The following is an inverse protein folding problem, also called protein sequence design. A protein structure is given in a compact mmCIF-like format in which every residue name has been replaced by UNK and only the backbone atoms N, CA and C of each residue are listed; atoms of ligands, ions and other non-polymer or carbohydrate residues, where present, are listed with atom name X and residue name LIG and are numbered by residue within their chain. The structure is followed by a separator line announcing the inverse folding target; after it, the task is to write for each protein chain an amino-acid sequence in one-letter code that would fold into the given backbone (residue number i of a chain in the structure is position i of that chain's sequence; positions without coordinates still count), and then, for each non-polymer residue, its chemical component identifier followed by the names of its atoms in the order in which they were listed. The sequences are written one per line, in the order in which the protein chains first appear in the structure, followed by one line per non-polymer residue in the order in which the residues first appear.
data_IF_930679990740
#
_entry.id   IF_930679990740
#
_cell.length_a   1.000
_cell.length_b   1.000
_cell.length_c   1.000
_cell.angle_alpha   90.00
_cell.angle_beta   90.00
_cell.angle_gamma   90.00
#
_symmetry.space_group_name_H-M   'P 1'
#
loop_
_entity.id
_entity.type
_entity.pdbx_description
1 polymer ?
#
# COMPACT_ATOMS: atom_id res chain seq x y z
N UNK A 1 1.15 11.92 -20.03
CA UNK A 1 2.20 12.05 -20.68
C UNK A 1 2.05 12.01 -22.25
N UNK A 2 1.79 11.10 -22.83
CA UNK A 2 1.32 11.47 -24.53
C UNK A 2 1.05 12.70 -24.80
N UNK A 3 -0.40 13.17 -24.47
CA UNK A 3 -0.07 14.34 -24.98
C UNK A 3 0.64 15.23 -25.05
N UNK A 4 1.79 15.44 -24.19
CA UNK A 4 2.80 16.23 -24.46
C UNK A 4 4.15 15.27 -25.02
N UNK A 5 4.12 14.38 -25.47
CA UNK A 5 4.97 13.38 -26.38
C UNK A 5 5.97 13.37 -25.48
N UNK A 6 5.81 12.54 -24.31
CA UNK A 6 6.24 11.97 -22.87
C UNK A 6 5.71 10.41 -23.31
N UNK A 7 6.73 9.13 -23.02
CA UNK A 7 6.17 8.08 -22.46
C UNK A 7 5.38 7.40 -21.67
N UNK A 8 4.32 7.24 -21.67
CA UNK A 8 3.28 6.79 -20.76
C UNK A 8 4.13 5.68 -19.29
N UNK A 9 4.88 5.11 -19.93
CA UNK A 9 5.64 4.01 -19.13
C UNK A 9 6.64 4.74 -18.22
N UNK A 10 6.78 6.21 -18.38
CA UNK A 10 7.55 7.21 -17.23
C UNK A 10 6.61 7.13 -15.84
N UNK A 11 5.14 7.65 -15.99
CA UNK A 11 4.28 7.07 -15.14
C UNK A 11 4.61 5.52 -14.65
N UNK A 12 5.13 5.56 -13.89
CA UNK A 12 5.32 3.95 -12.44
C UNK A 12 5.91 4.43 -11.54
N UNK A 13 5.77 3.51 -10.97
CA UNK A 13 6.51 3.30 -9.02
C UNK A 13 7.28 3.14 -9.15
N UNK A 14 8.32 4.35 -8.72
CA UNK A 14 9.97 3.96 -8.25
C UNK A 14 10.13 3.38 -7.35
N UNK A 15 9.45 3.00 -6.28
CA UNK A 15 9.49 2.37 -4.92
C UNK A 15 8.28 0.98 -5.02
N UNK A 16 8.42 0.26 -4.02
CA UNK A 16 7.26 -0.84 -3.90
C UNK A 16 6.12 -0.27 -3.36
N UNK A 17 5.09 -0.34 -4.08
CA UNK A 17 3.65 -0.21 -3.35
C UNK A 17 3.24 -1.19 -2.97
N UNK A 18 2.19 -1.34 -1.71
CA UNK A 18 1.46 -2.36 -1.19
C UNK A 18 0.19 -1.43 -1.13
N UNK A 19 -0.88 -2.16 -2.34
CA UNK A 19 -2.40 -1.57 -1.90
C UNK A 19 -3.10 -2.87 -1.18
N UNK A 20 -3.62 -2.85 0.06
CA UNK A 20 -4.66 -3.63 0.87
C UNK A 20 -6.07 -3.26 0.48
N UNK A 21 -6.80 -4.17 -0.07
CA UNK A 21 -8.59 -4.23 0.14
C UNK A 21 -8.91 -4.47 1.50
N UNK A 22 -9.40 -3.92 2.04
CA UNK A 22 -10.06 -4.04 3.35
C UNK A 22 -11.13 -2.88 3.64
N UNK A 23 -11.37 -1.73 3.43
CA UNK A 23 -12.09 -0.40 3.49
C UNK A 23 -13.38 -1.23 2.30
N UNK A 24 -13.92 -2.53 2.09
CA UNK A 24 -14.77 -2.49 0.83
C UNK A 24 -16.36 -3.47 1.73
N UNK A 25 -15.22 -4.70 2.77
CA UNK A 25 -16.59 -5.41 3.54
C UNK A 25 -17.49 -4.39 3.93
N UNK A 26 -18.74 -5.12 4.29
CA UNK A 26 -19.64 -4.81 5.20
C UNK A 26 -20.38 -6.10 5.60
N UNK A 27 -20.94 -5.91 7.19
CA UNK A 27 -21.30 -6.67 7.89
C UNK A 27 -23.14 -6.93 7.48
N UNK A 28 -23.20 -7.37 6.14
CA UNK A 28 -24.52 -7.71 6.03
C UNK A 28 -25.04 -8.89 6.51
N UNK A 29 -24.57 -9.91 7.14
CA UNK A 29 -24.99 -11.37 7.69
C UNK A 29 -24.01 -11.03 8.92
N UNK A 30 -24.57 -11.51 9.91
CA UNK A 30 -23.69 -11.37 11.16
C UNK A 30 -24.63 -13.18 12.42
N UNK A 31 -23.35 -13.25 13.29
CA UNK A 31 -23.75 -14.59 14.12
C UNK A 31 -24.22 -15.98 13.31
N UNK A 32 -24.21 -16.11 11.86
CA UNK A 32 -24.23 -17.46 11.15
C UNK A 32 -22.89 -17.89 10.95
N UNK A 33 -22.78 -19.34 10.48
CA UNK A 33 -21.52 -19.76 10.05
C UNK A 33 -21.15 -19.82 8.48
N UNK A 34 -21.83 -18.84 8.05
CA UNK A 34 -22.09 -18.65 6.81
C UNK A 34 -21.75 -17.05 6.48
N UNK A 35 -21.60 -16.63 7.39
CA UNK A 35 -21.59 -15.08 7.82
C UNK A 35 -20.74 -14.44 6.73
N UNK A 36 -19.74 -15.11 6.88
CA UNK A 36 -18.11 -14.62 6.53
C UNK A 36 -18.55 -14.54 4.68
N UNK A 37 -18.75 -15.90 3.94
CA UNK A 37 -19.05 -16.32 3.09
C UNK A 37 -19.85 -15.38 2.00
N UNK A 38 -20.98 -14.69 2.81
CA UNK A 38 -21.61 -14.29 2.13
C UNK A 38 -21.62 -12.90 2.24
N UNK A 39 -21.00 -12.00 2.90
CA UNK A 39 -20.34 -10.92 3.07
C UNK A 39 -19.64 -10.40 2.22
N UNK A 40 -18.26 -11.90 2.06
CA UNK A 40 -17.52 -11.90 0.79
C UNK A 40 -17.75 -11.44 -0.55
N UNK A 41 -19.18 -12.55 -0.70
CA UNK A 41 -20.14 -12.15 -1.72
C UNK A 41 -20.71 -11.18 -2.39
N UNK A 42 -21.28 -10.79 -1.20
CA UNK A 42 -22.29 -9.56 -1.21
C UNK A 42 -21.11 -7.94 -1.89
N UNK A 43 -20.09 -8.03 -1.08
CA UNK A 43 -18.73 -6.94 -1.43
C UNK A 43 -18.58 -7.58 -2.81
N UNK A 44 -18.12 -8.35 -3.10
CA UNK A 44 -17.79 -8.49 -4.81
C UNK A 44 -18.44 -7.86 -6.02
N UNK A 45 -20.10 -8.65 -5.57
CA UNK A 45 -20.90 -7.50 -6.27
C UNK A 45 -20.93 -6.32 -6.21
N UNK A 46 -20.69 -5.72 -5.20
CA UNK A 46 -21.16 -4.28 -5.18
C UNK A 46 -19.71 -3.72 -5.74
N UNK A 47 -18.76 -4.16 -5.69
CA UNK A 47 -17.14 -2.97 -5.81
C UNK A 47 -16.72 -4.51 -6.75
N UNK A 48 -17.57 -4.73 -7.54
CA UNK A 48 -16.87 -5.71 -8.58
C UNK A 48 -16.20 -4.41 -10.24
N UNK A 49 -16.27 -3.55 -10.27
CA UNK A 49 -15.82 -2.79 -11.16
C UNK A 49 -14.15 -1.79 -10.47
N UNK A 50 -14.71 -1.91 -9.80
CA UNK A 50 -12.92 -0.99 -8.75
C UNK A 50 -12.64 -2.73 -8.21
N UNK A 51 -12.50 -3.54 -8.02
CA UNK A 51 -11.73 -4.84 -8.32
C UNK A 51 -11.28 -4.80 -9.34
N UNK A 52 -11.70 -4.47 -10.93
CA UNK A 52 -11.40 -5.38 -12.02
C UNK A 52 -10.35 -3.95 -12.53
N UNK A 53 -10.31 -2.84 -12.04
CA UNK A 53 -9.79 -1.94 -12.00
C UNK A 53 -8.39 -1.66 -11.16
N UNK A 54 -8.30 -2.03 -9.76
CA UNK A 54 -6.96 -2.36 -9.33
C UNK A 54 -6.45 -3.65 -9.71
N UNK A 55 -7.29 -4.61 -10.02
CA UNK A 55 -6.25 -5.73 -10.96
C UNK A 55 -5.92 -5.63 -11.55
N UNK A 56 -6.81 -4.35 -12.65
CA UNK A 56 -5.58 -3.58 -13.86
C UNK A 56 -4.59 -3.11 -13.59
N UNK A 57 -4.49 -2.16 -12.55
CA UNK A 57 -3.27 -1.43 -11.39
C UNK A 57 -2.05 -2.41 -11.85
N UNK A 58 -2.13 -3.42 -11.04
CA UNK A 58 -1.56 -4.46 -10.58
C UNK A 58 -0.45 -5.37 -11.69
N UNK A 59 -0.94 -5.43 -12.97
CA UNK A 59 -0.29 -5.74 -14.36
C UNK A 59 -0.12 -4.69 -14.89
N UNK A 60 -0.53 -2.95 -14.80
CA UNK A 60 0.00 -2.04 -15.80
C UNK A 60 1.13 -1.80 -14.90
N UNK A 61 1.49 -1.51 -13.83
CA UNK A 61 2.29 -1.40 -13.19
C UNK A 61 3.47 -1.83 -12.62
N UNK A 62 4.81 -1.63 -12.44
CA UNK A 62 5.69 -2.51 -12.17
C UNK A 62 5.72 -2.02 -10.06
N UNK A 63 6.55 -2.68 -9.40
CA UNK A 63 6.54 -2.33 -8.07
C UNK A 63 4.84 -2.24 -7.54
N UNK A 64 4.18 -2.74 -8.23
CA UNK A 64 2.90 -2.85 -7.24
C UNK A 64 2.17 -3.63 -6.91
N UNK A 65 1.84 -4.02 -6.23
CA UNK A 65 1.00 -5.46 -5.46
C UNK A 65 -0.29 -5.33 -4.58
N UNK A 66 -0.97 -5.82 -5.45
CA UNK A 66 -2.67 -5.81 -4.52
C UNK A 66 -2.86 -7.05 -3.50
N UNK A 67 -3.36 -6.50 -2.37
CA UNK A 67 -3.48 -7.96 -1.49
C UNK A 67 -5.24 -7.79 -1.32
N UNK A 68 -5.71 -8.99 -2.09
CA UNK A 68 -7.04 -9.05 -2.42
C UNK A 68 -8.10 -9.12 -0.73
N UNK A 69 -9.45 -8.41 -1.16
CA UNK A 69 -10.13 -8.83 -0.38
C UNK A 69 -10.51 -9.68 1.00
N UNK A 70 -10.60 -9.84 1.95
CA UNK A 70 -11.00 -11.01 2.79
C UNK A 70 -9.28 -11.88 3.11
N UNK A 71 -8.30 -10.87 3.06
CA UNK A 71 -6.70 -11.44 3.31
C UNK A 71 -6.13 -10.78 4.72
N UNK A 72 -7.49 -9.43 5.52
CA UNK A 72 -7.20 -9.01 6.56
C UNK A 72 -6.87 -7.24 6.43
N UNK A 73 -6.77 -6.85 7.78
CA UNK A 73 -7.09 -5.21 7.43
C UNK A 73 -5.46 -4.57 7.04
N UNK A 74 -5.46 -3.63 6.68
CA UNK A 74 -3.96 -2.75 6.35
C UNK A 74 -3.02 -2.91 6.88
N UNK A 75 -2.92 -2.41 8.23
CA UNK A 75 -2.33 -2.30 9.15
C UNK A 75 -1.54 -3.64 9.67
N UNK A 76 -2.18 -4.81 9.84
CA UNK A 76 -1.89 -6.01 10.27
C UNK A 76 -1.35 -6.49 9.33
N UNK A 77 -1.71 -6.62 8.04
CA UNK A 77 -1.05 -7.25 7.29
C UNK A 77 0.19 -6.99 6.48
N UNK A 78 0.42 -5.19 7.03
CA UNK A 78 1.72 -5.11 7.07
C UNK A 78 2.50 -5.40 8.05
N UNK A 79 2.55 -5.57 9.69
CA UNK A 79 3.06 -6.08 10.63
C UNK A 79 3.34 -7.01 10.38
N UNK A 80 2.51 -8.15 9.97
CA UNK A 80 2.83 -9.63 9.67
C UNK A 80 3.72 -10.14 8.63
N UNK A 81 3.44 -9.63 7.52
CA UNK A 81 3.66 -10.04 6.41
C UNK A 81 4.57 -8.93 5.44
N UNK A 82 4.05 -7.39 5.28
CA UNK A 82 4.94 -6.70 4.70
C UNK A 82 6.15 -5.65 4.97
N UNK A 83 6.10 -5.63 6.53
CA UNK A 83 6.86 -4.98 6.66
C UNK A 83 8.07 -5.55 6.91
N UNK A 84 9.23 -5.38 6.62
CA UNK A 84 11.04 -5.99 6.97
C UNK A 84 11.32 -5.57 7.89
N UNK A 85 11.52 -4.30 8.45
CA UNK A 85 12.80 -3.63 9.49
C UNK A 85 13.81 -3.19 8.54
N UNK A 86 14.51 -3.81 7.95
CA UNK A 86 15.52 -3.93 6.72
C UNK A 86 15.23 -4.64 5.57
N UNK A 87 15.57 -3.81 4.98
CA UNK A 87 15.64 -4.27 3.44
C UNK A 87 17.08 -3.99 2.73
N UNK A 88 17.30 -4.88 1.41
CA UNK A 88 18.61 -5.29 1.14
C UNK A 88 18.19 -5.09 -0.74
N UNK A 89 18.92 -4.07 -1.28
CA UNK A 89 19.36 -3.96 -2.59
C UNK A 89 20.73 -4.41 -3.17
N UNK A 90 20.95 -4.91 -4.16
CA UNK A 90 21.92 -4.73 -5.38
C UNK A 90 21.79 -3.65 -5.63
N UNK A 91 23.58 -2.90 -5.10
CA UNK A 91 23.73 -1.52 -5.85
C UNK A 91 25.41 -1.45 -6.38
N UNK A 92 26.02 -1.24 -7.31
CA UNK A 92 27.17 -0.93 -7.56
C UNK A 92 28.34 -2.65 -7.42
N UNK A 93 27.25 -3.46 -7.32
CA UNK A 93 27.31 -5.04 -6.95
C UNK A 93 27.75 -5.58 -5.89
N UNK A 94 27.49 -4.61 -4.62
CA UNK A 94 27.60 -4.62 -3.43
C UNK A 94 25.82 -4.80 -3.03
N UNK A 95 25.44 -5.67 -1.86
CA UNK A 95 24.41 -5.62 -1.59
C UNK A 95 24.09 -5.00 0.09
N UNK A 96 23.62 -3.79 -0.65
CA UNK A 96 23.21 -2.42 0.06
C UNK A 96 22.24 -3.10 1.32
N UNK A 97 22.54 -2.71 2.52
CA UNK A 97 21.27 -2.68 3.49
C UNK A 97 20.76 -1.61 3.92
N UNK A 98 18.81 -1.43 4.06
CA UNK A 98 18.89 -0.16 4.60
C UNK A 98 17.37 -0.08 5.41
N UNK A 99 17.20 0.55 6.19
CA UNK A 99 16.15 0.17 7.16
C UNK A 99 14.69 0.62 6.19
N UNK A 100 14.18 -0.39 6.46
CA UNK A 100 12.71 -0.01 6.02
C UNK A 100 11.85 1.61 6.91
N UNK A 101 11.30 1.95 5.86
CA UNK A 101 10.33 2.96 6.01
C UNK A 101 9.05 3.07 4.99
N UNK A 102 8.29 3.66 5.30
CA UNK A 102 6.67 3.78 4.28
C UNK A 102 6.12 4.84 4.88
N UNK A 103 5.29 5.20 4.33
CA UNK A 103 4.12 6.40 4.00
C UNK A 103 3.07 5.95 3.20
N UNK A 104 2.13 6.28 3.99
CA UNK A 104 0.45 5.91 3.42
C UNK A 104 -0.50 6.66 3.74
N UNK A 105 -1.77 5.63 2.30
CA UNK A 105 -3.06 6.93 2.65
C UNK A 105 -3.98 6.13 3.70
N UNK A 106 -3.30 5.68 4.72
CA UNK A 106 -3.93 6.06 6.12
C UNK A 106 -3.19 6.59 6.93
N UNK A 107 -4.31 7.30 7.95
CA UNK A 107 -3.54 7.93 9.25
C UNK A 107 -2.38 6.70 10.43
N UNK A 108 -3.43 5.71 10.37
CA UNK A 108 -2.51 4.67 10.98
C UNK A 108 -1.79 3.47 10.84
N UNK A 109 -1.05 3.99 9.14
CA UNK A 109 -0.06 3.87 8.58
C UNK A 109 1.49 3.54 10.06
N UNK A 110 1.53 4.85 10.99
CA UNK A 110 1.73 4.65 12.54
C UNK A 110 1.79 3.56 13.12
N UNK A 111 1.23 2.36 12.78
CA UNK A 111 1.23 1.16 13.46
C UNK A 111 2.35 0.93 13.60
N UNK A 112 2.95 0.79 11.87
CA UNK A 112 4.20 0.03 11.89
C UNK A 112 5.19 0.47 12.70
N UNK A 113 5.47 1.20 12.96
CA UNK A 113 6.71 1.61 14.25
C UNK A 113 6.84 0.75 15.38
N UNK A 114 5.95 0.38 15.42
CA UNK A 114 6.01 -0.58 16.76
C UNK A 114 7.31 -1.75 16.36
N UNK A 115 7.41 -2.08 15.21
CA UNK A 115 8.42 -2.69 14.36
C UNK A 115 9.70 -2.38 14.19
N UNK A 116 10.10 -0.85 14.54
CA UNK A 116 11.02 -0.02 14.18
C UNK A 116 11.24 0.08 12.38
N UNK A 117 10.49 0.55 12.16
CA UNK A 117 10.19 0.98 10.56
C UNK A 117 9.65 2.57 10.78
N UNK A 118 9.96 3.54 10.25
CA UNK A 118 9.76 4.69 10.63
C UNK A 118 8.60 4.96 9.16
N UNK A 119 7.13 5.28 9.93
CA UNK A 119 5.83 5.28 8.69
C UNK A 119 5.31 6.03 9.54
N UNK A 120 4.29 6.78 8.46
CA UNK A 120 2.89 7.73 9.17
C UNK A 120 2.26 7.90 7.69
N UNK A 121 1.17 8.66 8.21
CA UNK A 121 -0.13 8.53 6.99
C UNK A 121 0.48 9.84 6.32
N UNK A 122 0.05 10.28 4.81
CA UNK A 122 -0.36 11.21 4.09
C UNK A 122 -1.11 10.98 3.10
N UNK A 123 -1.38 12.38 2.67
CA UNK A 123 -2.78 12.35 1.83
C UNK A 123 -2.15 11.55 0.16
N UNK A 124 -3.44 11.04 -0.73
CA UNK A 124 -2.99 10.43 -1.68
C UNK A 124 -2.19 11.45 -2.61
N UNK A 125 -1.89 12.43 -2.72
CA UNK A 125 -1.22 13.69 -3.82
C UNK A 125 -0.07 13.28 -3.11
N UNK A 126 0.39 13.17 -2.34
CA UNK A 126 1.58 13.07 -1.15
C UNK A 126 1.86 11.25 -1.75
N UNK A 127 1.37 11.00 -1.56
CA UNK A 127 1.40 9.49 -2.21
C UNK A 127 2.07 9.07 -3.38
N UNK A 128 1.14 9.31 -4.25
CA UNK A 128 1.56 10.13 -5.56
C UNK A 128 2.79 10.26 -6.01
N UNK A 129 3.12 11.42 -5.29
CA UNK A 129 4.46 11.98 -6.12
C UNK A 129 5.26 11.41 -5.14
N UNK A 130 5.23 10.71 -4.11
CA UNK A 130 6.40 9.48 -3.41
C UNK A 130 6.84 8.49 -4.06
N UNK A 131 5.54 7.96 -4.59
CA UNK A 131 5.60 6.71 -6.18
C UNK A 131 6.20 6.90 -7.08
N UNK A 132 6.18 8.35 -7.34
CA UNK A 132 7.37 9.02 -8.61
C UNK A 132 8.39 9.22 -8.21
N UNK A 133 8.94 9.26 -6.96
CA UNK A 133 10.47 9.27 -6.77
C UNK A 133 10.42 10.73 -6.13
N UNK A 134 9.70 11.62 -6.00
CA UNK A 134 9.49 12.69 -5.39
C UNK A 134 9.53 12.44 -3.76
N UNK A 135 10.84 13.18 -2.90
CA UNK A 135 10.87 12.73 -1.81
C UNK A 135 10.12 13.62 -1.08
N UNK A 136 9.33 13.15 0.46
CA UNK A 136 8.55 13.77 1.20
C UNK A 136 9.13 14.81 2.26
N UNK A 137 8.49 16.35 1.90
CA UNK A 137 9.18 17.33 2.40
C UNK A 137 8.44 17.30 3.89
N UNK A 138 9.13 17.32 5.11
CA UNK A 138 8.91 17.81 6.35
C UNK A 138 9.96 18.67 7.08
N UNK A 139 9.40 19.06 8.12
CA UNK A 139 10.24 20.03 8.89
C UNK A 139 10.93 18.90 9.97
N UNK A 140 12.14 18.65 10.27
CA UNK A 140 12.58 18.35 11.15
C UNK A 140 11.90 18.21 12.64
N UNK A 141 11.08 17.27 13.23
CA UNK A 141 10.47 16.87 14.37
C UNK A 141 11.36 17.27 15.36
N UNK A 142 10.28 17.50 16.73
CA UNK A 142 11.09 17.34 17.64
C UNK A 142 10.64 15.95 18.21
N UNK A 143 12.14 15.07 19.24
CA UNK A 143 11.74 13.92 19.56
C UNK A 143 11.63 13.65 20.66
N UNK A 144 10.38 13.13 21.80
CA UNK A 144 10.23 13.19 23.10
C UNK A 144 10.16 11.38 22.94
N UNK A 145 11.01 11.17 24.21
CA UNK A 145 10.99 10.05 24.90
C UNK A 145 10.56 9.67 25.97
#
# INVERSE_FOLDING_TARGET
AEKLGASAEAINPQVPVDLVIDHSVMVDSFAGPDSFEKNVEIEYKRNQERYEFLRWGSTAFKNFRVVPPGTGICHQVNLEYLGQTVWTKEEDGETVAYPDTCVGTDSHTTMINALSVLGWGVGGIEAEAAMLGQPVSMLIPEVIG
#
